data_IF_064573795884
#
_entry.id   IF_064573795884
#
_cell.length_a   1.000
_cell.length_b   1.000
_cell.length_c   1.000
_cell.angle_alpha   90.00
_cell.angle_beta   90.00
_cell.angle_gamma   90.00
#
_symmetry.space_group_name_H-M   'P 1'
#
loop_
_entity.id
_entity.type
_entity.pdbx_description
1 polymer ?
#
# COMPACT_ATOMS: atom_id res chain seq x y z
N UNK A 1 15.33 -8.28 -0.01
CA UNK A 1 15.98 -7.31 -1.28
C UNK A 1 15.02 -7.00 -2.43
N UNK A 2 14.59 -6.09 -2.59
CA UNK A 2 13.56 -5.80 -3.73
C UNK A 2 14.89 -5.63 -5.10
N UNK A 3 14.58 -6.63 -6.03
CA UNK A 3 15.34 -6.98 -7.32
C UNK A 3 15.50 -5.48 -8.25
N UNK A 4 14.24 -4.78 -8.12
CA UNK A 4 14.14 -3.26 -8.79
C UNK A 4 14.47 -2.44 -7.87
N UNK A 5 14.90 -0.89 -8.90
CA UNK A 5 15.32 0.16 -8.41
C UNK A 5 13.88 1.05 -8.15
N UNK A 6 13.17 0.39 -7.89
CA UNK A 6 11.80 1.36 -7.78
C UNK A 6 10.54 0.48 -6.95
N UNK A 7 9.70 0.50 -6.58
CA UNK A 7 8.01 -0.20 -6.05
C UNK A 7 7.44 -0.05 -6.97
N UNK A 8 6.33 -0.68 -7.36
CA UNK A 8 5.14 -0.43 -8.26
C UNK A 8 3.81 -0.25 -7.86
N UNK A 9 3.03 1.08 -8.14
CA UNK A 9 2.31 1.31 -7.77
C UNK A 9 0.95 0.77 -8.28
N UNK A 10 -0.07 -0.28 -7.74
CA UNK A 10 -1.53 -0.24 -8.61
C UNK A 10 -2.80 -0.39 -8.13
N UNK A 11 -3.21 0.03 -9.00
CA UNK A 11 -4.93 0.17 -8.70
C UNK A 11 -5.87 -0.98 -9.24
N UNK A 12 -7.00 -0.88 -8.71
CA UNK A 12 -7.77 -2.18 -9.31
C UNK A 12 -9.27 -1.51 -9.61
N UNK A 13 -9.61 -1.63 -10.12
CA UNK A 13 -11.56 -0.65 -10.30
C UNK A 13 -12.41 -1.81 -9.96
N UNK A 14 -12.44 -3.49 -9.76
CA UNK A 14 -12.78 -4.29 -9.88
C UNK A 14 -12.33 -5.87 -8.76
N UNK A 15 -12.43 -5.91 -7.75
CA UNK A 15 -11.99 -6.93 -7.18
C UNK A 15 -10.42 -7.10 -7.30
N UNK A 16 -9.79 -8.09 -8.29
CA UNK A 16 -8.23 -8.39 -8.10
C UNK A 16 -7.54 -8.72 -9.12
N UNK A 17 -8.54 -7.66 -10.15
CA UNK A 17 -8.36 -6.94 -11.36
C UNK A 17 -6.66 -5.71 -10.75
N UNK A 18 -6.11 -6.02 -10.92
CA UNK A 18 -4.81 -5.24 -10.56
C UNK A 18 -4.03 -4.67 -12.15
N UNK A 19 -3.90 -2.85 -11.88
CA UNK A 19 -3.52 -2.32 -12.90
C UNK A 19 -2.13 -1.69 -12.33
N UNK A 20 -1.21 -1.52 -13.32
CA UNK A 20 -0.38 -0.63 -12.97
C UNK A 20 -0.33 0.67 -12.90
N UNK A 21 -0.60 1.53 -11.96
CA UNK A 21 -0.44 2.71 -11.67
C UNK A 21 0.79 3.55 -12.28
N UNK A 22 1.65 2.94 -11.75
CA UNK A 22 3.08 3.64 -11.88
C UNK A 22 3.95 2.99 -10.94
N UNK A 23 5.26 3.89 -11.15
CA UNK A 23 6.40 3.29 -10.42
C UNK A 23 6.62 3.89 -8.89
N UNK A 24 7.18 3.65 -8.12
CA UNK A 24 7.39 4.85 -6.72
C UNK A 24 9.01 4.56 -6.27
N UNK A 25 9.28 6.12 -6.14
CA UNK A 25 10.61 5.59 -5.59
C UNK A 25 11.01 5.19 -3.89
N UNK A 26 11.59 4.26 -3.61
CA UNK A 26 11.62 3.81 -1.90
C UNK A 26 12.55 3.71 -1.20
N UNK A 27 13.23 4.28 -0.46
CA UNK A 27 14.08 3.16 0.40
C UNK A 27 14.22 1.90 1.45
N UNK A 28 15.21 1.44 1.63
CA UNK A 28 15.64 0.03 2.46
C UNK A 28 16.78 0.39 3.57
N UNK A 29 16.10 0.88 4.94
CA UNK A 29 17.95 1.12 5.68
C UNK A 29 17.88 -0.29 7.11
N UNK A 30 18.25 -1.00 6.93
CA UNK A 30 18.35 -2.11 7.75
C UNK A 30 16.45 -2.77 8.23
N UNK A 31 15.79 -2.58 9.04
CA UNK A 31 14.68 -2.92 9.23
C UNK A 31 13.61 -2.01 8.70
N UNK A 32 13.89 -0.78 8.51
CA UNK A 32 12.93 0.33 8.12
C UNK A 32 12.83 0.43 6.21
N UNK A 33 11.19 0.38 5.95
CA UNK A 33 11.05 1.15 4.70
C UNK A 33 10.15 1.93 4.52
N UNK A 34 10.91 2.85 3.84
CA UNK A 34 10.20 4.57 3.56
C UNK A 34 9.57 4.63 1.91
N UNK A 35 8.13 4.79 1.71
CA UNK A 35 8.17 4.74 0.13
C UNK A 35 7.26 6.16 -0.32
N UNK A 36 8.34 6.72 -1.43
CA UNK A 36 7.50 8.16 -1.90
C UNK A 36 6.40 7.77 -2.83
N UNK A 37 5.16 7.84 -2.46
CA UNK A 37 3.95 8.00 -3.29
C UNK A 37 3.68 9.56 -4.06
N UNK A 38 4.07 9.73 -5.00
CA UNK A 38 3.06 10.87 -5.45
C UNK A 38 1.58 11.18 -5.40
N UNK A 39 1.05 12.46 -4.54
CA UNK A 39 -0.24 12.55 -4.62
C UNK A 39 -1.33 12.48 -5.55
N UNK A 40 -0.73 12.88 -6.35
CA UNK A 40 -2.02 12.70 -7.86
C UNK A 40 -2.15 11.92 -8.05
N UNK A 41 -0.97 10.44 -7.93
CA UNK A 41 -1.15 8.72 -8.17
C UNK A 41 -2.20 8.21 -7.12
N UNK A 42 -2.45 8.68 -6.08
CA UNK A 42 -3.26 8.58 -5.31
C UNK A 42 -5.30 8.73 -5.35
N UNK A 43 -5.14 10.48 -6.75
CA UNK A 43 -6.00 10.92 -6.77
C UNK A 43 -6.48 12.27 -5.29
N UNK A 44 -5.25 12.70 -4.49
CA UNK A 44 -5.53 13.57 -3.80
C UNK A 44 -4.68 14.53 -4.29
N UNK A 45 -5.57 15.86 -3.33
CA UNK A 45 -5.44 17.05 -3.84
C UNK A 45 -4.68 17.89 -2.81
N UNK A 46 -4.88 19.31 -2.00
CA UNK A 46 -4.37 19.78 -1.39
C UNK A 46 -4.50 19.36 0.29
N UNK A 47 -5.43 19.16 0.58
CA UNK A 47 -5.87 18.44 1.57
C UNK A 47 -6.00 16.62 1.77
N UNK A 48 -5.17 16.66 2.32
CA UNK A 48 -4.40 15.17 2.52
C UNK A 48 -5.60 14.48 3.48
N UNK A 49 -6.73 13.14 3.18
CA UNK A 49 -7.80 12.62 4.20
C UNK A 49 -7.91 11.15 3.24
N UNK A 50 -7.40 10.21 3.85
CA UNK A 50 -6.88 8.77 3.09
C UNK A 50 -6.88 8.00 4.32
N UNK A 51 -7.02 6.59 3.81
CA UNK A 51 -6.87 5.35 4.76
C UNK A 51 -5.65 4.68 4.37
N UNK A 52 -4.99 3.96 5.03
CA UNK A 52 -3.74 2.77 4.73
C UNK A 52 -3.94 1.75 5.56
N UNK A 53 -3.77 0.57 4.98
CA UNK A 53 -3.17 -0.64 5.97
C UNK A 53 -1.50 -0.95 4.97
N UNK A 54 -0.93 -1.91 6.12
CA UNK A 54 -0.07 -2.30 5.60
C UNK A 54 0.21 -3.66 5.91
N UNK A 55 -0.10 -4.73 4.37
CA UNK A 55 0.31 -5.75 4.77
C UNK A 55 1.64 -6.77 4.07
N UNK A 56 1.91 -7.29 4.64
CA UNK A 56 2.55 -8.40 3.58
C UNK A 56 2.92 -9.60 3.84
N UNK A 57 3.33 -10.84 3.46
CA UNK A 57 2.91 -12.12 3.51
C UNK A 57 1.52 -12.78 2.53
N UNK A 58 1.25 -12.43 1.90
CA UNK A 58 -0.04 -12.80 1.17
C UNK A 58 0.93 -14.50 0.27
N UNK A 59 0.00 -15.31 0.29
CA UNK A 59 0.03 -16.56 -0.69
C UNK A 59 -0.52 -16.89 -1.60
N UNK A 60 -1.85 -16.43 -1.67
CA UNK A 60 -2.41 -16.45 -3.01
C UNK A 60 -3.13 -15.28 -3.26
N UNK A 61 -3.25 -14.72 -4.30
CA UNK A 61 -4.38 -13.71 -4.96
C UNK A 61 -5.45 -14.18 -5.33
N UNK A 62 -6.13 -13.73 -5.35
CA UNK A 62 -8.15 -13.70 -5.72
C UNK A 62 -8.55 -14.27 -4.46
N UNK A 63 -7.80 -14.11 -3.10
CA UNK A 63 -8.28 -14.48 -1.81
C UNK A 63 -8.58 -13.56 -0.65
N UNK A 64 -9.36 -13.42 -0.34
CA UNK A 64 -9.44 -12.18 0.39
C UNK A 64 -9.02 -12.77 1.84
N UNK A 65 -9.53 -14.01 2.51
CA UNK A 65 -9.06 -15.11 3.78
C UNK A 65 -7.52 -14.42 4.06
N UNK A 66 -6.51 -14.59 2.85
CA UNK A 66 -5.59 -14.73 2.83
C UNK A 66 -4.29 -13.12 3.90
N UNK A 67 -5.17 -12.29 3.12
CA UNK A 67 -4.93 -11.21 4.34
C UNK A 67 -5.03 -11.47 5.55
N UNK A 68 -5.71 -12.12 6.50
CA UNK A 68 -6.10 -12.50 7.53
C UNK A 68 -5.91 -13.62 7.83
N UNK A 69 -5.09 -14.74 7.08
CA UNK A 69 -4.87 -15.80 7.71
C UNK A 69 -3.48 -15.49 7.77
N UNK A 70 -2.32 -15.25 6.67
CA UNK A 70 -1.24 -15.24 6.01
C UNK A 70 -0.61 -13.83 6.54
N UNK A 71 -1.49 -13.10 5.72
CA UNK A 71 -1.18 -11.77 6.13
C UNK A 71 -0.65 -10.77 7.00
N UNK A 72 0.51 -11.06 7.32
CA UNK A 72 0.96 -9.99 8.33
C UNK A 72 0.60 -8.05 8.68
N UNK A 73 -0.24 -7.76 9.06
CA UNK A 73 -1.09 -6.49 8.63
C UNK A 73 -0.70 -5.59 9.62
N UNK A 74 -0.41 -4.54 9.60
CA UNK A 74 -0.71 -3.00 10.47
C UNK A 74 -1.75 -1.92 10.01
N UNK A 75 -2.71 -1.45 10.60
CA UNK A 75 -2.87 -2.25 12.11
C UNK A 75 -3.36 -3.46 12.06
N UNK A 76 -3.90 -4.23 13.60
CA UNK A 76 -4.19 -5.46 13.53
C UNK A 76 -5.82 -5.30 12.96
N UNK A 77 -6.38 -6.66 12.61
CA UNK A 77 -7.62 -6.76 12.47
C UNK A 77 -8.44 -5.93 11.44
N UNK A 78 -9.20 -5.40 11.47
CA UNK A 78 -10.25 -4.74 10.72
C UNK A 78 -10.16 -3.10 10.50
N UNK A 79 -8.90 -2.43 11.23
CA UNK A 79 -8.84 -1.12 11.63
C UNK A 79 -7.74 -0.82 10.27
N UNK A 80 -7.83 0.45 9.91
CA UNK A 80 -7.29 1.07 8.83
C UNK A 80 -6.32 2.31 9.84
N UNK A 81 -5.10 2.51 9.53
CA UNK A 81 -4.41 4.07 9.63
C UNK A 81 -5.42 4.79 9.07
N UNK A 82 -6.00 6.08 9.36
CA UNK A 82 -6.13 7.30 9.00
C UNK A 82 -5.21 8.62 9.34
N UNK A 83 -4.79 8.96 7.73
CA UNK A 83 -4.23 10.38 8.05
C UNK A 83 -5.13 11.31 7.41
N UNK A 84 -4.91 12.41 8.11
CA UNK A 84 -6.13 13.56 7.56
C UNK A 84 -4.62 14.85 8.36
N UNK A 85 -4.48 15.94 7.06
CA UNK A 85 -3.63 16.79 7.71
C UNK A 85 -5.18 18.29 8.15
N UNK A 86 -4.87 18.35 9.04
CA UNK A 86 -5.76 19.44 9.43
C UNK A 86 -4.97 21.23 9.25
N UNK A 87 -5.70 21.39 9.16
CA UNK A 87 -4.93 23.34 9.02
C UNK A 87 -4.41 23.86 10.03
#
# INVERSE_FOLDING_TARGET
>A
LNPNKKAVLEKTAAAWNWQKAGEVDYVVKGNKLELKVPRSMLGLKDELDFEFKWSDNMQYENNLMDFWVNGDVAPAGRSNFHYKTTK
#
